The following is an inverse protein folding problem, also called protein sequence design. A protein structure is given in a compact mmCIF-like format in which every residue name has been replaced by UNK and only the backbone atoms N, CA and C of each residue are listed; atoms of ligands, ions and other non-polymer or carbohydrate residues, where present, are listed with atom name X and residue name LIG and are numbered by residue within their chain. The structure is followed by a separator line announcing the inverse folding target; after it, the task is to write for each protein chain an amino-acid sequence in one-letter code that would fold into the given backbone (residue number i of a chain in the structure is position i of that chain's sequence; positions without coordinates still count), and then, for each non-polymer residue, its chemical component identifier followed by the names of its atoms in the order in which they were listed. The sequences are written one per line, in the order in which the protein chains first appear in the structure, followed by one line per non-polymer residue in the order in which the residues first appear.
data_IF_159724845065
#
_entry.id   IF_159724845065
#
_cell.length_a   1.000
_cell.length_b   1.000
_cell.length_c   1.000
_cell.angle_alpha   90.00
_cell.angle_beta   90.00
_cell.angle_gamma   90.00
#
_symmetry.space_group_name_H-M   'P 1'
#
loop_
_entity.id
_entity.type
_entity.pdbx_description
1 polymer ?
#
# COMPACT_ATOMS: atom_id res chain seq x y z
N UNK A 1 22.53 -7.82 14.39
CA UNK A 1 22.88 -6.85 13.47
C UNK A 1 21.78 -5.41 14.11
N UNK A 2 22.50 -4.30 14.22
CA UNK A 2 21.27 -3.33 14.99
C UNK A 2 20.59 -3.13 13.41
N UNK A 3 19.43 -3.17 13.41
CA UNK A 3 18.78 -3.13 12.30
C UNK A 3 18.14 -1.49 12.30
N UNK A 4 19.09 -0.73 11.41
CA UNK A 4 19.16 0.92 11.45
C UNK A 4 17.86 1.18 11.50
N UNK A 5 16.83 2.13 12.56
CA UNK A 5 15.96 2.28 12.64
C UNK A 5 15.63 3.96 11.70
N UNK A 6 16.67 4.09 11.01
CA UNK A 6 16.13 5.47 10.13
C UNK A 6 15.51 4.68 8.89
N UNK A 7 15.40 3.53 8.16
CA UNK A 7 14.84 3.48 6.98
C UNK A 7 13.32 3.04 7.51
N UNK A 8 12.91 2.57 8.24
CA UNK A 8 11.24 2.49 9.19
C UNK A 8 10.55 2.95 8.59
N UNK A 9 10.29 4.56 8.46
CA UNK A 9 9.79 5.28 7.84
C UNK A 9 9.39 5.06 6.25
N UNK A 10 11.08 4.93 5.51
CA UNK A 10 10.94 4.71 4.20
C UNK A 10 10.47 3.08 3.54
N UNK A 11 10.68 2.33 4.36
CA UNK A 11 9.77 1.01 4.16
C UNK A 11 8.41 0.70 4.62
N UNK A 12 7.93 1.51 5.24
CA UNK A 12 6.60 1.86 5.86
C UNK A 12 5.83 2.82 4.57
N UNK A 13 6.43 3.75 4.04
CA UNK A 13 5.99 4.17 2.74
C UNK A 13 6.51 3.20 1.57
N UNK A 14 7.71 3.15 1.43
CA UNK A 14 7.40 1.53 0.11
C UNK A 14 5.92 1.08 0.23
N UNK A 15 6.02 0.22 1.76
CA UNK A 15 4.64 -0.82 1.48
C UNK A 15 4.01 -0.26 1.41
N UNK A 16 3.31 1.35 1.47
CA UNK A 16 1.99 1.91 1.41
C UNK A 16 1.87 2.17 0.02
N UNK A 17 3.04 2.06 -0.87
CA UNK A 17 3.28 2.91 -2.13
C UNK A 17 2.91 1.55 -3.06
N UNK A 18 3.91 0.90 -2.70
CA UNK A 18 3.44 -0.69 -3.37
C UNK A 18 2.31 -1.46 -3.14
N UNK A 19 1.16 -1.74 -1.35
CA UNK A 19 -0.06 -1.16 -1.79
C UNK A 19 -0.45 -1.13 -2.58
N UNK A 20 -1.05 0.53 -2.98
CA UNK A 20 -1.97 1.09 -3.35
C UNK A 20 -1.61 0.89 -4.84
N UNK A 21 0.07 0.51 -5.57
CA UNK A 21 0.10 0.08 -7.02
C UNK A 21 -0.63 -0.82 -7.11
N UNK A 22 -0.87 -1.95 -6.19
CA UNK A 22 -1.03 -3.62 -6.34
C UNK A 22 -2.87 -3.01 -6.21
N UNK A 23 -3.39 -2.60 -5.68
CA UNK A 23 -4.92 -2.53 -5.66
C UNK A 23 -5.46 -1.90 -7.29
N UNK A 24 -4.67 -0.66 -7.54
CA UNK A 24 -4.83 -0.13 -8.74
C UNK A 24 -4.47 -0.66 -9.59
N UNK A 25 -3.49 -0.93 -9.85
CA UNK A 25 -3.99 -2.17 -10.82
C UNK A 25 -4.61 -3.00 -11.47
N UNK A 26 -5.08 -4.13 -10.07
CA UNK A 26 -5.60 -4.67 -9.92
C UNK A 26 -7.17 -4.33 -9.94
N UNK A 27 -7.61 -2.97 -9.81
CA UNK A 27 -9.01 -2.54 -10.50
C UNK A 27 -8.86 -1.88 -11.24
N UNK A 28 -8.13 -1.51 -11.87
CA UNK A 28 -8.13 -1.56 -13.67
C UNK A 28 -7.71 -2.44 -14.23
N UNK A 29 -7.06 -3.60 -13.96
CA UNK A 29 -7.39 -5.02 -14.02
C UNK A 29 -8.75 -5.35 -14.39
N UNK A 30 -9.13 -5.30 -13.51
CA UNK A 30 -10.72 -5.97 -13.15
C UNK A 30 -11.66 -5.11 -13.68
N UNK A 31 -11.90 -4.01 -14.33
CA UNK A 31 -13.19 -3.21 -14.82
C UNK A 31 -14.51 -3.19 -13.85
N UNK A 32 -13.85 -3.28 -13.06
CA UNK A 32 -14.70 -2.76 -11.49
C UNK A 32 -14.71 -1.44 -11.40
N UNK A 33 -15.85 -0.56 -11.14
CA UNK A 33 -15.76 0.56 -10.61
C UNK A 33 -15.73 0.58 -8.99
N UNK A 34 -14.55 0.41 -8.81
CA UNK A 34 -14.35 0.21 -7.32
C UNK A 34 -14.19 1.27 -6.39
N UNK A 35 -14.54 2.20 -5.77
CA UNK A 35 -14.41 3.51 -5.37
C UNK A 35 -13.08 3.31 -4.95
N UNK A 36 -12.28 4.61 -5.37
CA UNK A 36 -10.85 4.73 -5.09
C UNK A 36 -10.50 5.17 -3.41
N UNK A 37 -11.90 5.65 -2.92
CA UNK A 37 -11.48 5.62 -1.33
C UNK A 37 -11.44 4.28 -0.69
N UNK A 38 -12.17 3.10 -0.97
CA UNK A 38 -12.22 1.68 -1.02
C UNK A 38 -10.79 1.25 -0.92
N UNK A 39 -9.76 1.71 -2.24
CA UNK A 39 -8.67 1.35 -2.36
C UNK A 39 -7.50 1.49 -1.20
N UNK A 40 -7.84 3.40 -1.19
CA UNK A 40 -6.81 4.02 0.05
C UNK A 40 -6.75 3.45 0.94
N UNK A 41 -8.06 3.29 1.17
CA UNK A 41 -8.57 2.44 2.88
C UNK A 41 -7.53 1.30 2.87
N UNK A 42 -7.80 0.34 1.71
CA UNK A 42 -7.10 -0.94 2.19
C UNK A 42 -5.55 -0.75 1.76
N UNK A 43 -5.00 -0.13 1.56
CA UNK A 43 -3.36 0.07 1.03
C UNK A 43 -3.05 1.05 2.36
N UNK A 44 -3.58 1.63 3.19
CA UNK A 44 -3.45 2.21 4.35
C UNK A 44 -3.22 1.00 5.70
N UNK A 45 -4.63 0.00 5.52
CA UNK A 45 -4.38 -0.90 6.00
C UNK A 45 -3.82 -1.86 6.17
N UNK A 46 -3.30 -2.33 4.82
CA UNK A 46 -1.97 -3.20 4.30
C UNK A 46 -0.75 -3.02 4.78
N UNK A 47 -0.35 -1.51 4.49
CA UNK A 47 0.74 -0.71 5.04
C UNK A 47 0.59 -0.63 7.06
N UNK A 48 0.02 -0.33 7.82
CA UNK A 48 0.10 -0.64 9.02
C UNK A 48 0.33 -1.81 9.48
N UNK A 49 -0.04 -2.63 8.87
CA UNK A 49 -0.57 -3.98 9.24
C UNK A 49 1.36 -4.98 8.98
N UNK A 50 2.40 -4.19 8.17
CA UNK A 50 3.13 -5.08 7.57
C UNK A 50 3.96 -5.01 8.45
#
# INVERSE_FOLDING_TARGET
MPVKYIYIDIIWLDNLIMNFIILWASSKLSKYNTPLYRLLVSSLLGATYA
#
